data_IF_336153577526
#
_entry.id   IF_336153577526
#
_cell.length_a   1.000
_cell.length_b   1.000
_cell.length_c   1.000
_cell.angle_alpha   90.00
_cell.angle_beta   90.00
_cell.angle_gamma   90.00
#
_symmetry.space_group_name_H-M   'P 1'
#
loop_
_entity.id
_entity.type
_entity.pdbx_description
1 polymer ?
#
# COMPACT_ATOMS: atom_id res chain seq x y z
N UNK A 1 -27.09 -2.48 5.91
CA UNK A 1 -25.98 -1.72 6.82
C UNK A 1 -25.27 -2.65 7.25
N UNK A 2 -25.37 -3.91 7.58
CA UNK A 2 -23.88 -4.81 7.65
C UNK A 2 -23.03 -5.07 6.97
N UNK A 3 -22.99 -5.01 5.59
CA UNK A 3 -22.02 -5.68 4.69
C UNK A 3 -20.64 -4.37 4.40
N UNK A 4 -21.70 -3.23 4.66
CA UNK A 4 -20.15 -1.68 4.33
C UNK A 4 -19.31 -1.80 5.89
N UNK A 5 -20.31 -2.08 7.17
CA UNK A 5 -19.45 -1.98 8.03
C UNK A 5 -17.86 -3.20 8.01
N UNK A 6 -18.83 -4.29 8.10
CA UNK A 6 -17.52 -5.51 7.58
C UNK A 6 -16.65 -5.34 6.67
N UNK A 7 -16.76 -4.71 5.25
CA UNK A 7 -15.73 -4.63 4.69
C UNK A 7 -14.60 -3.37 5.31
N UNK A 8 -15.07 -2.46 6.10
CA UNK A 8 -14.29 -1.07 6.59
C UNK A 8 -13.94 -1.49 7.76
N UNK A 9 -14.09 -2.78 8.48
CA UNK A 9 -13.70 -3.48 9.87
C UNK A 9 -12.61 -4.17 9.27
N UNK A 10 -12.64 -5.06 7.92
CA UNK A 10 -11.85 -6.24 7.78
C UNK A 10 -10.48 -5.45 6.85
N UNK A 11 -10.89 -4.14 6.12
CA UNK A 11 -9.64 -3.11 5.55
C UNK A 11 -9.17 -2.48 6.94
N UNK A 12 -9.74 -1.83 7.92
CA UNK A 12 -8.44 -1.33 9.10
C UNK A 12 -8.52 -2.41 9.60
N UNK A 13 -8.74 -3.77 10.25
CA UNK A 13 -7.70 -5.06 10.40
C UNK A 13 -6.69 -5.18 9.70
N UNK A 14 -7.01 -5.14 8.22
CA UNK A 14 -5.82 -5.26 7.07
C UNK A 14 -4.68 -4.12 7.21
N UNK A 15 -5.18 -2.86 7.15
CA UNK A 15 -3.98 -1.81 7.17
C UNK A 15 -3.53 -1.87 8.56
N UNK A 16 -4.25 -2.21 9.84
CA UNK A 16 -3.12 -2.43 11.04
C UNK A 16 -2.36 -4.01 10.89
N UNK A 17 -2.65 -4.77 10.27
CA UNK A 17 -1.65 -5.74 10.22
C UNK A 17 -0.53 -5.46 9.23
N UNK A 18 -0.49 -4.66 7.95
CA UNK A 18 -0.09 -3.67 7.34
C UNK A 18 1.22 -3.09 8.06
N UNK A 19 0.92 -2.41 8.90
CA UNK A 19 1.75 -1.50 9.34
C UNK A 19 2.73 -2.20 10.61
N UNK A 20 2.79 -3.11 10.58
CA UNK A 20 3.94 -3.91 11.03
C UNK A 20 5.06 -4.93 9.80
N UNK A 21 5.11 -4.63 8.38
CA UNK A 21 5.73 -4.58 7.69
C UNK A 21 7.25 -4.97 7.56
N UNK A 22 7.50 -3.62 8.72
CA UNK A 22 8.76 -3.07 7.99
C UNK A 22 10.04 -3.93 9.68
N UNK A 23 9.02 -5.00 10.20
CA UNK A 23 9.89 -5.57 11.07
C UNK A 23 9.14 -7.39 10.80
N UNK A 24 8.85 -7.46 9.28
CA UNK A 24 8.83 -8.86 8.80
C UNK A 24 10.66 -9.36 8.32
N UNK A 25 10.72 -10.37 8.28
CA UNK A 25 11.83 -10.87 7.59
C UNK A 25 12.07 -10.66 5.95
N UNK A 26 12.98 -10.63 5.48
CA UNK A 26 12.69 -10.80 3.93
C UNK A 26 11.93 -11.41 3.00
N UNK A 27 12.09 -12.94 3.57
CA UNK A 27 11.51 -14.30 3.55
C UNK A 27 9.36 -14.18 3.53
N UNK A 28 9.27 -13.72 5.18
CA UNK A 28 8.32 -13.61 5.50
C UNK A 28 7.39 -12.39 4.86
N UNK A 29 8.49 -10.81 4.27
CA UNK A 29 8.06 -9.88 3.29
C UNK A 29 7.19 -10.97 2.06
N UNK A 30 8.38 -11.59 1.21
CA UNK A 30 8.53 -12.32 0.12
C UNK A 30 7.22 -12.81 0.17
N UNK A 31 7.41 -13.81 1.12
CA UNK A 31 6.05 -14.98 1.23
C UNK A 31 4.28 -14.48 1.34
N UNK A 32 4.72 -12.92 1.56
CA UNK A 32 3.41 -11.93 1.83
C UNK A 32 2.79 -11.72 0.60
N UNK A 33 3.94 -10.56 0.50
CA UNK A 33 3.44 -9.83 -0.68
C UNK A 33 3.95 -10.22 -2.22
N UNK A 34 4.52 -11.10 -2.53
CA UNK A 34 4.98 -11.67 -3.54
C UNK A 34 6.24 -10.93 -4.21
N UNK A 35 6.76 -10.17 -3.52
CA UNK A 35 7.88 -9.48 -4.37
C UNK A 35 8.61 -9.09 -2.56
N UNK A 36 10.52 -8.86 -3.07
CA UNK A 36 11.61 -8.66 -2.56
C UNK A 36 11.29 -7.05 -1.85
N UNK A 37 11.75 -6.92 -0.59
CA UNK A 37 11.85 -5.72 -0.10
C UNK A 37 12.47 -4.79 -0.87
N UNK A 38 13.67 -4.86 -1.76
CA UNK A 38 13.95 -4.18 -3.09
C UNK A 38 13.28 -4.10 -4.14
N UNK A 39 12.74 -5.03 -4.61
CA UNK A 39 11.79 -4.85 -5.67
C UNK A 39 10.66 -3.73 -4.92
N UNK A 40 10.30 -3.74 -3.83
CA UNK A 40 9.02 -2.81 -3.16
C UNK A 40 9.09 -1.39 -3.33
N UNK A 41 10.85 -0.88 -2.78
CA UNK A 41 11.30 0.40 -2.60
C UNK A 41 11.29 0.36 -4.00
N UNK A 42 12.02 -0.35 -5.08
CA UNK A 42 11.94 0.33 -6.52
C UNK A 42 10.55 1.07 -7.33
N UNK A 43 9.85 0.29 -6.86
CA UNK A 43 7.94 0.37 -7.07
C UNK A 43 7.83 1.61 -6.71
N UNK A 44 7.94 1.41 -5.15
CA UNK A 44 7.60 3.42 -4.12
C UNK A 44 8.53 4.06 -5.00
N UNK A 45 9.04 4.16 -5.47
CA UNK A 45 10.63 5.35 -5.79
C UNK A 45 9.61 5.39 -7.65
N UNK A 46 9.48 4.99 -8.12
CA UNK A 46 8.62 4.93 -9.59
C UNK A 46 7.32 5.41 -9.32
N UNK A 47 6.84 5.33 -8.46
CA UNK A 47 5.27 5.76 -8.07
C UNK A 47 5.11 7.65 -7.34
N UNK A 48 6.27 7.59 -6.50
CA UNK A 48 6.62 8.65 -6.54
C UNK A 48 7.39 9.83 -7.85
N UNK A 49 8.19 9.31 -8.54
CA UNK A 49 8.39 10.32 -9.57
C UNK A 49 7.31 9.86 -10.36
N UNK A 50 6.39 9.29 -10.56
CA UNK A 50 5.10 9.57 -11.82
C UNK A 50 4.49 10.62 -10.94
N UNK A 51 4.23 9.98 -9.77
CA UNK A 51 2.97 11.72 -8.60
C UNK A 51 4.19 13.22 -8.88
N UNK A 52 5.15 13.21 -8.67
CA UNK A 52 6.07 14.30 -9.08
C UNK A 52 6.29 14.87 -10.16
N UNK A 53 5.98 14.07 -11.76
CA UNK A 53 6.26 14.56 -13.06
C UNK A 53 5.02 14.77 -13.35
N UNK A 54 3.65 14.24 -12.53
CA UNK A 54 2.53 14.61 -12.84
C UNK A 54 2.35 15.81 -12.38
N UNK A 55 2.46 16.99 -13.30
CA UNK A 55 2.03 18.41 -13.10
C UNK A 55 0.13 18.18 -13.15
N UNK A 56 -0.17 17.13 -12.92
CA UNK A 56 -1.86 17.14 -13.05
C UNK A 56 -2.94 17.77 -11.93
N UNK A 57 -3.40 18.61 -12.26
CA UNK A 57 -4.41 19.28 -11.26
C UNK A 57 -5.21 18.64 -10.43
N UNK A 58 -4.81 17.07 -10.02
CA UNK A 58 -5.24 16.09 -9.20
C UNK A 58 -5.00 16.38 -7.81
N UNK A 59 -3.73 17.62 -7.47
CA UNK A 59 -3.29 17.75 -6.13
C UNK A 59 -4.57 18.91 -5.36
N UNK A 60 -5.66 19.14 -6.17
CA UNK A 60 -6.19 19.54 -5.37
C UNK A 60 -7.79 18.77 -4.96
N UNK A 61 -7.38 17.46 -4.69
CA UNK A 61 -8.41 16.39 -3.92
C UNK A 61 -8.13 16.28 -2.33
N UNK A 62 -9.21 15.78 -1.85
CA UNK A 62 -8.27 15.64 -0.37
C UNK A 62 -7.16 14.56 -0.25
N UNK A 63 -6.05 14.61 0.52
CA UNK A 63 -5.05 13.58 0.36
C UNK A 63 -5.34 12.22 0.72
N UNK A 64 -4.73 11.47 0.41
CA UNK A 64 -4.84 9.93 0.60
C UNK A 64 -4.47 9.58 1.91
N UNK A 65 -5.42 8.78 2.54
CA UNK A 65 -4.96 8.25 3.99
C UNK A 65 -3.64 7.58 4.15
N UNK A 66 -3.64 6.84 3.17
CA UNK A 66 -2.19 6.02 3.16
C UNK A 66 -1.12 6.57 2.40
N UNK A 67 0.19 5.92 2.96
CA UNK A 67 1.41 6.71 2.23
C UNK A 67 1.94 6.22 1.35
N UNK A 68 2.71 6.39 0.02
CA UNK A 68 2.83 5.63 -1.15
C UNK A 68 3.33 4.64 -1.20
N UNK A 69 3.89 4.48 0.25
CA UNK A 69 4.59 2.20 0.49
C UNK A 69 3.42 2.09 0.62
N UNK A 70 2.11 2.28 2.06
CA UNK A 70 1.19 1.77 2.01
C UNK A 70 0.50 1.48 0.73
N UNK A 71 -0.15 2.15 -0.02
CA UNK A 71 -0.33 1.95 -0.91
C UNK A 71 0.02 0.58 -2.29
N UNK A 72 1.28 1.27 -2.38
CA UNK A 72 2.17 -0.19 -2.99
C UNK A 72 1.66 -1.51 -2.42
N UNK A 73 1.89 -1.32 -1.00
CA UNK A 73 1.51 -2.70 0.01
C UNK A 73 0.34 -3.47 -0.40
N UNK A 74 -0.87 -2.56 -0.11
CA UNK A 74 -2.29 -2.43 -0.63
C UNK A 74 -2.42 -3.33 -1.81
N UNK A 75 -1.99 -2.86 -2.75
CA UNK A 75 -1.59 -2.84 -4.00
C UNK A 75 -1.33 -4.55 -4.47
N UNK A 76 -0.24 -4.87 -4.14
CA UNK A 76 1.00 -6.05 -4.07
C UNK A 76 -0.46 -7.32 -3.42
N UNK A 77 -1.00 -7.01 -2.18
CA UNK A 77 -1.78 -7.76 -1.36
C UNK A 77 -3.10 -8.08 -2.37
N UNK A 78 -3.92 -7.08 -2.93
CA UNK A 78 -4.89 -7.11 -3.61
C UNK A 78 -5.18 -8.32 -4.88
N UNK A 79 -3.75 -8.00 -6.08
CA UNK A 79 -3.37 -8.55 -6.91
C UNK A 79 -2.75 -10.07 -6.91
N UNK A 80 -3.01 -10.79 -5.35
CA UNK A 80 -2.35 -12.17 -5.48
C UNK A 80 -3.48 -12.94 -5.37
#
# INVERSE_FOLDING_TARGET
>A
MILGQEIIYNFAMFISKIMDYQNLSDEQFKRRFGVYKQTDRKMVESVKSVEADSNSPSKRGPKPKLSIEEQVLVTLEYWR
#
